data_IF_184869920909
#
_entry.id   IF_184869920909
#
_cell.length_a   1.000
_cell.length_b   1.000
_cell.length_c   1.000
_cell.angle_alpha   90.00
_cell.angle_beta   90.00
_cell.angle_gamma   90.00
#
_symmetry.space_group_name_H-M   'P 1'
#
loop_
_entity.id
_entity.type
_entity.pdbx_description
1 polymer ?
#
# COMPACT_ATOMS: atom_id res chain seq x y z
N UNK A 1 -9.54 50.13 28.66
CA UNK A 1 -8.13 50.02 28.37
C UNK A 1 -8.07 48.82 28.98
N UNK A 2 -8.57 47.19 28.10
CA UNK A 2 -6.96 46.81 27.07
C UNK A 2 -6.00 47.03 27.98
N UNK A 3 -5.45 45.19 28.12
CA UNK A 3 -5.08 43.91 27.33
C UNK A 3 -5.29 42.69 28.19
N UNK A 4 -6.12 42.12 27.51
CA UNK A 4 -6.03 40.56 28.29
C UNK A 4 -5.10 39.76 26.93
N UNK A 5 -4.31 39.15 27.28
CA UNK A 5 -3.41 38.34 26.22
C UNK A 5 -4.05 36.99 26.47
N UNK A 6 -4.62 36.79 24.92
CA UNK A 6 -5.01 35.29 24.31
C UNK A 6 -4.01 34.79 23.73
N UNK A 7 -2.55 33.63 24.17
CA UNK A 7 -2.27 32.61 23.58
C UNK A 7 -3.47 31.64 22.53
N UNK A 8 -2.92 32.27 21.50
CA UNK A 8 -3.43 31.23 20.18
C UNK A 8 -2.14 30.46 19.96
N UNK A 9 -2.34 29.04 20.18
CA UNK A 9 -1.34 28.21 19.67
C UNK A 9 -2.28 27.78 18.55
N UNK A 10 -1.67 27.74 17.18
CA UNK A 10 -2.54 27.47 15.88
C UNK A 10 -2.44 25.41 16.16
N UNK A 11 -3.33 24.54 16.56
CA UNK A 11 -3.57 23.52 15.68
C UNK A 11 -3.39 23.35 14.79
N UNK A 12 -2.53 23.05 14.05
CA UNK A 12 -2.51 22.13 12.85
C UNK A 12 -2.59 20.60 13.15
N UNK A 13 -3.89 20.61 12.82
CA UNK A 13 -4.41 19.05 12.35
C UNK A 13 -3.91 18.83 11.28
N UNK A 14 -2.50 17.95 11.22
CA UNK A 14 -1.82 17.56 10.31
C UNK A 14 -2.47 16.47 9.85
N UNK A 15 -3.46 16.59 8.90
CA UNK A 15 -4.00 15.30 8.23
C UNK A 15 -2.83 14.64 7.12
N UNK A 16 -2.20 13.99 7.77
CA UNK A 16 -1.55 13.15 6.98
C UNK A 16 -1.80 11.68 6.14
N UNK A 17 -2.43 12.08 5.15
CA UNK A 17 -2.89 11.25 3.97
C UNK A 17 -2.12 9.72 4.35
N UNK A 18 -1.63 9.01 4.59
CA UNK A 18 -0.35 7.99 4.00
C UNK A 18 -1.96 7.43 2.39
N UNK A 19 -1.10 7.74 1.64
CA UNK A 19 -1.20 7.05 0.01
C UNK A 19 -0.39 6.05 0.59
N UNK A 20 -0.63 4.38 0.38
CA UNK A 20 -0.15 3.53 0.32
C UNK A 20 0.38 3.31 -1.30
N UNK A 21 0.72 4.17 -2.12
CA UNK A 21 1.68 4.45 -2.81
C UNK A 21 2.73 3.83 -2.20
N UNK A 22 3.20 2.59 -2.44
CA UNK A 22 5.28 2.31 -2.11
C UNK A 22 6.02 3.41 -1.70
N UNK A 23 6.00 3.96 -0.40
CA UNK A 23 6.76 5.00 -0.05
C UNK A 23 7.57 4.38 0.76
N UNK A 24 8.19 3.63 0.40
CA UNK A 24 9.11 2.62 1.05
C UNK A 24 10.24 3.63 2.18
N UNK A 25 9.83 3.24 3.53
CA UNK A 25 10.44 4.45 4.01
C UNK A 25 12.04 4.43 4.14
N UNK A 26 12.97 5.47 3.81
CA UNK A 26 14.42 5.46 3.68
C UNK A 26 14.64 5.54 5.32
N UNK A 27 14.55 4.43 5.65
CA UNK A 27 15.28 4.32 7.25
C UNK A 27 16.57 3.61 7.28
N UNK A 28 17.45 4.68 7.17
CA UNK A 28 18.96 3.72 7.19
C UNK A 28 20.24 4.48 6.14
N UNK A 29 20.37 5.88 6.21
CA UNK A 29 21.66 6.51 5.69
C UNK A 29 22.51 6.48 7.04
N UNK A 30 23.37 5.87 6.92
CA UNK A 30 25.09 5.82 7.95
C UNK A 30 26.03 6.46 6.54
N UNK A 31 26.89 6.87 7.50
CA UNK A 31 27.19 8.47 6.42
C UNK A 31 28.71 7.77 5.64
N UNK A 32 28.85 8.06 4.19
CA UNK A 32 29.91 8.04 3.60
C UNK A 32 31.32 8.74 4.41
N UNK A 33 32.71 7.59 4.75
CA UNK A 33 33.80 8.31 4.38
C UNK A 33 34.80 7.60 2.76
N UNK A 34 35.25 8.38 2.59
CA UNK A 34 35.86 8.45 1.22
C UNK A 34 37.24 7.76 1.28
N UNK A 35 38.12 6.82 0.37
CA UNK A 35 39.28 6.76 0.12
C UNK A 35 39.17 6.10 -1.63
N UNK A 36 39.43 6.71 -2.68
CA UNK A 36 40.15 6.01 -3.68
C UNK A 36 39.69 4.49 -3.90
N UNK A 37 39.83 4.42 -5.84
CA UNK A 37 40.86 4.28 -7.04
C UNK A 37 40.09 4.40 -7.96
N UNK A 38 40.26 4.99 -8.90
CA UNK A 38 39.98 5.42 -10.34
C UNK A 38 39.99 4.41 -11.64
N UNK A 39 38.61 3.17 -11.50
CA UNK A 39 38.28 3.38 -12.87
C UNK A 39 36.93 3.24 -12.97
N UNK A 40 35.96 4.40 -12.79
CA UNK A 40 35.15 4.64 -12.75
C UNK A 40 34.75 4.54 -14.83
N UNK A 41 34.12 3.36 -14.90
CA UNK A 41 33.29 2.96 -16.35
C UNK A 41 32.16 4.07 -16.21
N UNK A 42 31.67 4.80 -17.12
CA UNK A 42 31.17 5.55 -17.46
C UNK A 42 29.60 5.26 -17.98
N UNK A 43 29.55 4.83 -16.72
CA UNK A 43 28.25 4.01 -16.25
C UNK A 43 26.82 4.86 -16.46
N UNK A 44 26.14 4.96 -16.84
CA UNK A 44 25.10 6.21 -17.08
C UNK A 44 24.27 6.00 -15.31
N UNK A 45 24.19 7.44 -14.87
CA UNK A 45 23.59 7.67 -13.25
C UNK A 45 21.97 6.97 -13.26
N UNK A 46 21.73 6.20 -14.40
CA UNK A 46 20.09 5.57 -14.37
C UNK A 46 20.54 4.45 -14.72
N UNK A 47 19.35 3.53 -13.98
CA UNK A 47 19.55 2.48 -14.14
C UNK A 47 18.68 1.53 -15.51
N UNK A 48 18.87 0.35 -16.38
CA UNK A 48 18.96 0.52 -17.16
C UNK A 48 16.94 0.36 -17.57
N UNK A 49 16.36 0.09 -18.57
CA UNK A 49 15.38 0.35 -18.79
C UNK A 49 14.49 -0.72 -18.88
N UNK A 50 13.47 -1.07 -18.02
CA UNK A 50 12.32 -2.77 -18.12
C UNK A 50 11.77 -2.00 -19.28
N UNK A 51 12.01 -3.34 -20.14
CA UNK A 51 10.76 -3.62 -21.11
C UNK A 51 9.64 -4.57 -20.99
N UNK A 52 8.48 -3.64 -21.34
CA UNK A 52 7.06 -4.32 -21.56
C UNK A 52 6.69 -4.82 -23.18
N UNK A 53 6.91 -6.34 -22.95
CA UNK A 53 5.85 -6.74 -24.51
C UNK A 53 4.48 -7.14 -24.02
N UNK A 54 3.79 -6.86 -25.35
CA UNK A 54 2.24 -8.18 -25.75
C UNK A 54 1.55 -7.80 -26.57
N UNK A 55 1.16 -8.46 -27.56
CA UNK A 55 0.89 -8.80 -28.93
C UNK A 55 1.40 -7.94 -29.88
N UNK A 56 3.00 -8.79 -29.89
CA UNK A 56 3.83 -8.13 -30.83
C UNK A 56 4.51 -6.18 -30.92
N UNK A 57 3.80 -5.66 -29.90
CA UNK A 57 3.72 -4.61 -29.27
C UNK A 57 4.44 -4.27 -27.91
N UNK A 58 6.01 -3.38 -28.05
CA UNK A 58 6.99 -3.19 -27.11
C UNK A 58 7.07 -1.85 -26.72
N UNK A 59 6.97 -1.51 -25.37
CA UNK A 59 7.53 0.09 -24.75
C UNK A 59 8.94 -0.41 -23.52
N UNK A 60 9.44 0.59 -23.94
CA UNK A 60 10.66 0.71 -22.79
C UNK A 60 10.58 1.72 -21.91
N UNK A 61 10.59 1.63 -20.92
CA UNK A 61 10.10 2.65 -19.72
C UNK A 61 11.22 2.96 -18.98
N UNK A 62 11.90 4.25 -18.56
CA UNK A 62 12.43 4.85 -17.95
C UNK A 62 11.97 4.72 -16.24
N UNK A 63 12.78 4.31 -15.48
CA UNK A 63 12.58 4.56 -14.21
C UNK A 63 12.51 6.50 -13.49
N UNK A 64 11.56 6.70 -13.18
CA UNK A 64 11.43 7.86 -12.79
C UNK A 64 11.63 8.03 -11.09
N UNK A 65 11.30 7.02 -10.48
CA UNK A 65 12.30 7.25 -8.93
C UNK A 65 13.13 5.78 -9.32
N UNK A 66 13.87 6.15 -8.42
CA UNK A 66 15.23 4.57 -8.18
C UNK A 66 16.53 5.15 -7.73
N UNK A 67 17.20 4.02 -6.72
CA UNK A 67 18.43 3.97 -5.81
C UNK A 67 18.92 2.97 -6.87
N UNK A 68 19.94 3.79 -7.41
CA UNK A 68 20.68 2.82 -8.38
C UNK A 68 22.47 2.99 -8.54
N UNK A 69 23.32 2.14 -8.21
CA UNK A 69 24.38 2.08 -7.52
C UNK A 69 25.33 3.34 -6.64
N UNK A 70 25.14 4.27 -7.15
CA UNK A 70 25.55 5.40 -6.00
C UNK A 70 24.94 6.75 -6.18
N UNK A 71 23.35 6.95 -6.95
CA UNK A 71 22.68 7.77 -7.11
C UNK A 71 21.45 6.93 -6.91
N UNK A 72 20.57 8.02 -6.64
CA UNK A 72 19.42 8.44 -6.06
C UNK A 72 18.65 9.16 -7.07
N UNK A 73 17.36 8.79 -7.05
CA UNK A 73 16.39 10.18 -8.21
C UNK A 73 15.09 9.65 -7.13
N UNK A 74 14.68 10.53 -7.00
CA UNK A 74 12.70 10.87 -6.61
C UNK A 74 11.98 11.61 -7.84
N UNK A 75 11.39 10.85 -8.41
CA UNK A 75 10.41 11.56 -9.50
C UNK A 75 8.87 10.92 -9.45
N UNK A 76 8.61 11.68 -10.94
CA UNK A 76 7.28 11.20 -11.36
C UNK A 76 7.05 11.13 -12.51
N UNK A 77 6.21 10.21 -13.38
CA UNK A 77 6.07 10.31 -14.73
C UNK A 77 5.33 11.01 -15.29
N UNK A 78 5.63 12.24 -16.09
CA UNK A 78 5.39 13.11 -16.67
C UNK A 78 3.98 12.52 -17.97
N UNK A 79 4.59 11.80 -18.12
CA UNK A 79 3.60 10.81 -19.40
C UNK A 79 3.67 9.39 -19.06
N UNK A 80 2.75 8.25 -19.54
CA UNK A 80 2.53 7.05 -19.54
C UNK A 80 2.68 6.45 -20.79
N UNK A 81 3.90 6.34 -21.20
CA UNK A 81 4.21 4.90 -21.81
C UNK A 81 3.09 4.15 -22.23
N UNK A 82 2.13 3.91 -23.44
CA UNK A 82 1.28 3.05 -23.54
C UNK A 82 1.56 1.98 -24.01
N UNK A 83 1.18 0.62 -23.50
CA UNK A 83 1.65 -0.45 -24.67
C UNK A 83 0.15 -0.84 -25.84
N UNK A 84 -0.74 -0.02 -25.77
CA UNK A 84 -2.35 -0.16 -26.74
C UNK A 84 -2.74 -1.37 -25.94
N UNK A 85 -3.76 -1.60 -26.78
CA UNK A 85 -4.50 -2.77 -26.50
C UNK A 85 -4.06 -4.37 -26.85
N UNK A 86 -4.08 -5.15 -25.68
CA UNK A 86 -3.30 -6.26 -25.40
C UNK A 86 -4.85 -7.28 -25.22
N UNK A 87 -4.70 -8.34 -26.22
CA UNK A 87 -5.61 -9.65 -25.60
C UNK A 87 -4.89 -11.01 -25.14
N UNK A 88 -3.57 -10.66 -25.67
CA UNK A 88 -2.46 -12.06 -25.47
C UNK A 88 -1.89 -11.46 -23.74
N UNK A 89 -0.54 -12.37 -24.02
CA UNK A 89 0.56 -12.07 -22.36
C UNK A 89 1.13 -10.64 -22.64
N UNK A 90 1.21 -10.31 -21.42
CA UNK A 90 2.22 -9.46 -21.24
C UNK A 90 3.47 -9.59 -20.65
N UNK A 91 4.67 -9.02 -20.98
CA UNK A 91 6.03 -9.74 -20.03
C UNK A 91 6.87 -8.80 -19.78
N UNK A 92 7.33 -8.62 -18.64
CA UNK A 92 8.27 -7.05 -18.28
C UNK A 92 9.35 -7.98 -18.27
N UNK A 93 10.13 -7.50 -18.67
CA UNK A 93 12.08 -7.82 -18.45
C UNK A 93 12.93 -6.66 -17.97
N UNK A 94 13.95 -7.21 -17.65
CA UNK A 94 15.58 -6.05 -16.91
C UNK A 94 16.32 -6.97 -17.37
N UNK A 95 17.31 -6.04 -17.50
CA UNK A 95 18.43 -7.13 -17.73
C UNK A 95 19.26 -7.67 -16.68
N UNK A 96 19.22 -6.82 -15.77
CA UNK A 96 20.03 -7.03 -14.51
C UNK A 96 19.78 -8.02 -13.57
N UNK A 97 20.63 -9.29 -13.17
CA UNK A 97 20.25 -10.17 -12.68
C UNK A 97 19.91 -10.09 -11.32
N UNK A 98 19.24 -11.04 -10.94
CA UNK A 98 19.15 -11.30 -9.56
C UNK A 98 17.87 -10.61 -8.92
N UNK A 99 17.26 -8.91 -9.90
CA UNK A 99 16.42 -8.32 -9.27
C UNK A 99 15.01 -9.08 -9.28
N UNK A 100 14.09 -8.54 -8.58
CA UNK A 100 12.79 -9.14 -8.16
C UNK A 100 12.40 -7.78 -8.37
N UNK A 101 10.82 -8.18 -8.78
CA UNK A 101 10.04 -6.94 -9.25
C UNK A 101 8.44 -7.26 -9.24
N UNK A 102 7.48 -6.75 -9.03
CA UNK A 102 6.01 -6.70 -8.12
C UNK A 102 5.39 -5.68 -9.34
N UNK A 103 4.29 -5.59 -8.69
CA UNK A 103 3.51 -4.82 -9.90
C UNK A 103 2.01 -4.38 -9.38
N UNK A 104 1.56 -3.10 -9.33
CA UNK A 104 0.39 -2.70 -8.72
C UNK A 104 -0.44 -2.70 -10.07
N UNK A 105 -1.65 -2.37 -9.77
CA UNK A 105 -2.37 -1.58 -10.92
C UNK A 105 -3.42 -0.98 -10.34
N UNK A 106 -3.89 0.41 -11.50
CA UNK A 106 -4.48 1.38 -11.03
C UNK A 106 -5.54 2.13 -12.42
N UNK A 107 -6.65 2.12 -11.55
CA UNK A 107 -7.75 2.95 -12.61
C UNK A 107 -8.22 4.17 -12.38
N UNK A 108 -8.23 5.02 -13.04
CA UNK A 108 -7.89 5.15 -13.84
C UNK A 108 -6.68 5.39 -14.33
N UNK A 109 -5.95 4.71 -15.95
CA UNK A 109 -4.25 4.79 -16.55
C UNK A 109 -3.87 6.39 -16.45
N UNK A 110 -3.71 7.18 -15.37
CA UNK A 110 -3.93 8.92 -15.63
C UNK A 110 -2.13 8.21 -15.03
N UNK A 111 -1.08 9.27 -15.59
CA UNK A 111 0.02 9.80 -14.76
C UNK A 111 0.55 10.02 -13.13
N UNK A 112 -0.41 10.50 -12.91
CA UNK A 112 -0.60 10.95 -11.40
C UNK A 112 -1.80 10.34 -10.69
N UNK A 113 -1.72 9.44 -10.02
CA UNK A 113 -3.20 8.44 -9.32
C UNK A 113 -3.68 9.39 -7.98
N UNK A 114 -4.59 9.52 -8.30
CA UNK A 114 -5.59 10.39 -7.17
C UNK A 114 -6.16 9.41 -5.78
N UNK A 115 -6.59 9.75 -5.21
CA UNK A 115 -6.40 9.12 -3.74
C UNK A 115 -7.91 7.96 -3.96
N UNK A 116 -8.47 8.28 -5.01
CA UNK A 116 -9.69 7.67 -5.20
C UNK A 116 -10.13 6.63 -6.41
N UNK A 117 -8.18 6.86 -7.08
CA UNK A 117 -8.34 5.41 -8.36
C UNK A 117 -8.19 4.10 -7.52
N UNK A 118 -8.90 3.46 -8.37
CA UNK A 118 -9.24 1.81 -8.20
C UNK A 118 -7.92 1.27 -8.09
N UNK A 119 -7.23 0.85 -6.73
CA UNK A 119 -6.12 -0.21 -6.97
C UNK A 119 -6.66 -1.31 -7.16
N UNK A 120 -5.79 -2.54 -8.00
CA UNK A 120 -6.08 -3.71 -7.79
C UNK A 120 -4.74 -4.46 -7.83
N UNK A 121 -4.69 -5.61 -7.70
CA UNK A 121 -3.08 -6.58 -7.20
C UNK A 121 -2.72 -6.60 -8.77
N UNK A 122 -1.87 -6.75 -9.15
CA UNK A 122 -1.44 -7.11 -10.33
C UNK A 122 -0.28 -8.25 -9.90
N UNK A 123 0.14 -9.40 -10.87
CA UNK A 123 1.06 -10.30 -9.89
C UNK A 123 2.64 -10.35 -11.42
N UNK A 124 3.30 -10.14 -10.64
CA UNK A 124 4.67 -10.77 -11.75
C UNK A 124 5.19 -11.97 -11.35
N UNK A 125 4.77 -13.32 -12.38
CA UNK A 125 5.47 -14.72 -12.33
C UNK A 125 6.14 -14.57 -13.09
N UNK A 126 7.71 -15.01 -12.48
CA UNK A 126 8.64 -15.61 -12.98
C UNK A 126 8.76 -16.39 -14.38
N UNK A 127 9.05 -16.07 -15.62
CA UNK A 127 8.93 -16.69 -16.86
C UNK A 127 10.58 -16.87 -17.35
N UNK A 128 11.41 -16.58 -16.63
CA UNK A 128 12.53 -17.13 -17.13
C UNK A 128 13.58 -15.89 -16.35
N UNK A 129 14.90 -15.71 -16.44
CA UNK A 129 16.32 -14.97 -16.10
C UNK A 129 15.62 -13.80 -16.52
N UNK A 130 15.63 -12.70 -15.43
CA UNK A 130 15.58 -11.58 -15.88
C UNK A 130 14.21 -10.81 -16.30
N UNK A 131 13.06 -11.96 -16.63
CA UNK A 131 11.71 -12.06 -17.63
C UNK A 131 10.44 -12.25 -16.41
N UNK A 132 9.35 -11.38 -16.64
CA UNK A 132 8.32 -12.15 -15.82
C UNK A 132 6.70 -12.01 -16.38
N UNK A 133 6.08 -12.48 -16.65
CA UNK A 133 4.94 -12.19 -16.71
C UNK A 133 3.90 -11.81 -15.88
N UNK A 134 3.09 -10.95 -16.52
CA UNK A 134 2.22 -9.82 -15.70
C UNK A 134 1.05 -10.63 -15.98
N UNK A 135 0.41 -10.71 -15.21
CA UNK A 135 -0.91 -10.70 -14.41
C UNK A 135 -1.70 -9.97 -14.04
N UNK A 136 -2.79 -8.65 -15.11
CA UNK A 136 -3.64 -8.25 -14.79
C UNK A 136 -4.89 -8.53 -13.74
N UNK A 137 -5.45 -8.07 -13.12
CA UNK A 137 -6.77 -8.82 -12.09
C UNK A 137 -7.96 -7.74 -12.37
N UNK A 138 -8.94 -8.03 -11.91
CA UNK A 138 -10.32 -7.50 -12.78
C UNK A 138 -10.72 -7.60 -13.87
N UNK A 139 -11.42 -6.85 -14.49
CA UNK A 139 -12.49 -6.50 -15.78
C UNK A 139 -11.10 -6.52 -16.66
N UNK A 140 -11.77 -6.53 -17.87
CA UNK A 140 -11.39 -6.23 -19.05
C UNK A 140 -11.36 -4.59 -18.96
N UNK A 141 -10.41 -3.59 -19.10
CA UNK A 141 -10.32 -2.02 -18.96
C UNK A 141 -8.90 -1.24 -18.96
N UNK A 142 -9.24 -0.17 -19.72
CA UNK A 142 -7.53 0.58 -19.28
C UNK A 142 -6.85 1.13 -18.12
N UNK A 143 -5.61 0.64 -17.53
CA UNK A 143 -5.41 0.69 -16.90
C UNK A 143 -3.83 1.15 -16.63
N UNK A 144 -3.10 2.19 -15.72
CA UNK A 144 -1.97 1.89 -15.09
C UNK A 144 -1.69 0.89 -14.59
N UNK A 145 0.06 0.14 -14.87
CA UNK A 145 0.80 -0.79 -14.27
C UNK A 145 1.71 0.23 -13.34
N UNK A 146 2.25 0.12 -12.50
CA UNK A 146 3.45 0.21 -11.80
C UNK A 146 3.66 -1.04 -11.43
N UNK A 147 4.94 -0.69 -12.06
CA UNK A 147 6.44 -2.06 -11.53
C UNK A 147 7.40 -1.66 -10.66
N UNK A 148 7.61 -1.82 -9.72
CA UNK A 148 8.60 -1.92 -8.95
C UNK A 148 9.55 -3.34 -8.44
N UNK A 149 10.51 -2.27 -8.89
CA UNK A 149 11.64 -3.21 -8.96
C UNK A 149 12.86 -3.66 -7.86
N UNK A 150 13.68 -4.15 -7.15
CA UNK A 150 14.38 -4.29 -6.28
C UNK A 150 15.89 -5.31 -6.71
N UNK A 151 16.48 -4.49 -6.06
CA UNK A 151 18.01 -5.14 -5.83
C UNK A 151 18.67 -6.04 -4.61
N UNK A 152 19.17 -7.22 -4.84
CA UNK A 152 19.60 -8.03 -3.97
C UNK A 152 20.88 -7.09 -3.47
N UNK A 153 20.73 -6.65 -2.19
CA UNK A 153 22.23 -6.09 -1.16
C UNK A 153 21.76 -4.44 -1.56
N UNK A 154 20.92 -3.78 -1.89
CA UNK A 154 20.23 -2.35 -2.13
C UNK A 154 20.05 -1.73 -3.29
N UNK A 155 19.09 -1.13 -3.61
CA UNK A 155 18.79 -0.80 -5.20
C UNK A 155 17.37 -1.03 -5.60
N UNK A 156 17.05 0.15 -5.82
CA UNK A 156 15.51 -0.14 -6.42
C UNK A 156 15.39 1.07 -7.47
N UNK A 157 13.44 0.37 -7.85
CA UNK A 157 13.15 1.58 -9.46
C UNK A 157 12.05 1.11 -9.36
N UNK A 158 11.36 2.50 -9.69
CA UNK A 158 9.91 2.34 -10.16
C UNK A 158 9.63 2.53 -11.46
N UNK A 159 8.50 2.20 -12.29
CA UNK A 159 8.55 2.61 -13.90
C UNK A 159 7.24 2.25 -13.65
N UNK A 160 6.34 2.94 -14.88
CA UNK A 160 4.86 2.94 -14.65
C UNK A 160 4.95 2.78 -16.65
N UNK A 161 3.49 1.93 -16.86
CA UNK A 161 3.10 2.35 -18.09
C UNK A 161 1.12 2.02 -18.17
N UNK A 162 1.03 2.38 -19.19
CA UNK A 162 -0.50 2.81 -19.65
C UNK A 162 -0.41 0.74 -20.67
N UNK A 163 -1.78 0.60 -20.03
CA UNK A 163 -2.13 -0.78 -20.85
C UNK A 163 -3.96 -1.06 -21.13
N UNK A 164 -4.70 -1.21 -22.00
CA UNK A 164 -5.75 -2.31 -22.22
C UNK A 164 -5.74 -3.41 -22.29
N UNK A 165 -6.45 -3.96 -21.35
CA UNK A 165 -6.96 -5.36 -21.39
C UNK A 165 -8.49 -5.88 -22.20
N UNK A 166 -8.00 -6.66 -23.14
CA UNK A 166 -9.52 -7.34 -23.47
C UNK A 166 -10.31 -8.00 -23.05
N UNK A 167 -9.39 -8.42 -22.15
CA UNK A 167 -9.84 -9.87 -21.26
C UNK A 167 -9.67 -9.13 -19.79
N UNK A 168 -10.73 -9.87 -18.85
CA UNK A 168 -11.05 -9.92 -17.72
C UNK A 168 -10.02 -10.94 -17.38
N UNK A 169 -9.18 -9.83 -15.93
CA UNK A 169 -8.29 -10.94 -15.27
C UNK A 169 -9.16 -12.16 -14.04
N UNK A 170 -8.30 -12.30 -13.10
CA UNK A 170 -8.58 -12.94 -12.19
C UNK A 170 -9.29 -11.84 -10.96
N UNK A 171 -10.68 -12.99 -10.41
CA UNK A 171 -10.73 -11.34 -9.66
C UNK A 171 -9.89 -11.48 -7.98
N UNK A 172 -9.63 -10.32 -7.85
CA UNK A 172 -8.83 -10.84 -6.07
C UNK A 172 -9.60 -10.72 -5.42
N UNK A 173 -9.41 -12.11 -4.00
CA UNK A 173 -9.91 -12.11 -3.12
C UNK A 173 -10.21 -10.52 -1.75
N UNK A 174 -11.25 -10.70 -1.61
CA UNK A 174 -11.20 -9.30 -0.87
C UNK A 174 -10.22 -9.43 0.24
N UNK A 175 -9.43 -8.43 0.80
CA UNK A 175 -8.75 -7.88 1.44
C UNK A 175 -8.92 -6.86 2.58
N UNK A 176 -8.39 -7.24 4.03
CA UNK A 176 -8.43 -5.98 4.80
C UNK A 176 -7.28 -5.81 5.84
N UNK A 177 -7.42 -4.71 6.28
CA UNK A 177 -6.43 -4.43 7.28
C UNK A 177 -7.22 -3.72 8.45
N UNK A 178 -5.97 -3.91 9.62
CA UNK A 178 -6.19 -2.42 10.40
C UNK A 178 -5.40 -2.30 11.16
N UNK A 179 -4.80 -0.94 11.29
CA UNK A 179 -4.13 0.13 12.07
C UNK A 179 -4.93 -0.16 13.46
N UNK A 180 -3.68 -0.54 14.39
CA UNK A 180 -4.62 -0.56 15.94
C UNK A 180 -3.17 -0.01 16.83
N UNK A 181 -2.26 -0.64 16.35
CA UNK A 181 -0.98 -0.62 17.53
C UNK A 181 -0.03 -0.67 16.79
N UNK A 182 0.94 -0.05 17.39
CA UNK A 182 2.42 -0.29 16.83
C UNK A 182 2.98 -0.66 17.70
N UNK A 183 4.57 -1.01 18.04
CA UNK A 183 5.29 -0.83 18.70
C UNK A 183 6.44 0.34 18.32
N UNK A 184 6.05 0.74 19.59
CA UNK A 184 7.51 2.05 19.78
C UNK A 184 7.98 1.37 20.92
N UNK A 185 9.46 1.73 20.84
CA UNK A 185 10.62 1.64 22.15
C UNK A 185 9.94 -0.04 23.10
N UNK A 186 9.54 -1.04 22.54
CA UNK A 186 9.24 -2.47 23.22
C UNK A 186 7.75 -1.93 23.77
N UNK A 187 6.94 -1.20 23.44
CA UNK A 187 5.76 -0.98 24.20
C UNK A 187 4.71 -0.53 23.12
N UNK A 188 3.23 -1.13 23.41
CA UNK A 188 2.14 -0.81 22.51
C UNK A 188 2.00 0.67 22.82
N UNK A 189 1.65 0.94 21.58
CA UNK A 189 1.44 2.30 21.23
C UNK A 189 -0.11 2.24 20.22
N UNK A 190 -0.81 3.12 20.13
CA UNK A 190 -2.05 3.90 19.29
C UNK A 190 -1.56 5.17 19.06
N UNK A 191 -1.90 5.33 17.38
CA UNK A 191 -1.39 6.92 17.12
C UNK A 191 -2.74 7.57 17.61
N UNK A 192 -3.47 7.58 18.76
CA UNK A 192 -4.37 7.80 18.83
C UNK A 192 -5.93 7.85 17.79
N UNK A 193 -5.99 7.04 17.20
CA UNK A 193 -6.88 6.20 15.98
C UNK A 193 -6.89 5.17 15.52
N UNK A 194 -8.16 4.55 15.24
CA UNK A 194 -8.28 3.15 14.39
C UNK A 194 -8.46 3.55 12.97
N UNK A 195 -7.84 2.45 12.28
CA UNK A 195 -8.32 2.44 10.72
C UNK A 195 -8.28 1.02 10.28
N UNK A 196 -9.79 0.96 10.25
CA UNK A 196 -10.13 -0.49 9.32
C UNK A 196 -10.74 -0.59 8.03
N UNK A 197 -10.00 -1.15 7.42
CA UNK A 197 -10.50 -1.08 5.33
C UNK A 197 -10.56 -2.43 5.13
N UNK A 198 -11.64 -2.33 3.96
CA UNK A 198 -11.43 -3.60 3.52
C UNK A 198 -11.49 -3.23 1.73
N UNK A 199 -10.55 -4.04 0.81
CA UNK A 199 -10.42 -3.80 -0.48
C UNK A 199 -10.97 -5.10 -1.24
N UNK A 200 -11.30 -5.06 -2.54
CA UNK A 200 -11.43 -5.93 -3.43
C UNK A 200 -12.80 -6.46 -3.25
N UNK A 201 -13.81 -5.83 -2.63
CA UNK A 201 -15.30 -6.36 -2.69
C UNK A 201 -15.75 -6.42 -3.76
N UNK A 202 -16.52 -7.54 -4.36
CA UNK A 202 -16.83 -7.69 -5.61
C UNK A 202 -18.18 -7.06 -6.45
N UNK A 203 -18.48 -5.95 -4.97
CA UNK A 203 -19.39 -4.93 -5.13
C UNK A 203 -19.04 -4.12 -3.98
N UNK A 204 -19.14 -2.63 -4.68
CA UNK A 204 -19.75 -1.68 -2.79
C UNK A 204 -20.46 -1.47 -1.92
N UNK A 205 -20.81 -2.11 -0.82
CA UNK A 205 -22.09 -1.81 -0.10
C UNK A 205 -22.50 -1.04 0.00
N UNK A 206 -23.80 -0.31 0.06
CA UNK A 206 -24.51 0.67 0.55
C UNK A 206 -24.71 1.05 1.88
N UNK A 207 -24.46 0.49 2.64
CA UNK A 207 -24.27 0.31 4.34
C UNK A 207 -23.41 -0.02 4.73
N UNK A 208 -22.55 0.28 5.35
CA UNK A 208 -21.68 -0.45 6.57
C UNK A 208 -21.38 0.12 7.28
N UNK A 209 -20.84 -0.96 8.48
CA UNK A 209 -21.06 -0.13 10.16
C UNK A 209 -19.60 -1.47 10.18
N UNK A 210 -18.93 -1.11 11.34
CA UNK A 210 -17.64 -1.84 11.70
C UNK A 210 -17.66 -1.84 13.36
N UNK A 211 -17.60 -2.82 14.23
CA UNK A 211 -17.37 -2.35 15.58
C UNK A 211 -16.34 -3.10 16.28
N UNK A 212 -14.83 -2.34 16.69
CA UNK A 212 -13.54 -3.21 17.05
C UNK A 212 -13.90 -3.69 18.49
N UNK A 213 -13.59 -4.96 19.35
CA UNK A 213 -13.20 -4.73 20.47
C UNK A 213 -11.97 -5.14 20.87
N UNK A 214 -11.31 -4.58 21.65
CA UNK A 214 -10.23 -5.42 22.23
C UNK A 214 -10.10 -5.73 23.52
N UNK A 215 -9.67 -6.65 23.92
CA UNK A 215 -9.59 -7.84 24.80
C UNK A 215 -8.06 -7.54 25.71
N UNK A 216 -7.49 -7.28 26.64
CA UNK A 216 -6.30 -7.44 26.95
C UNK A 216 -6.75 -8.09 28.48
N UNK A 217 -4.99 -8.45 29.34
CA UNK A 217 -5.23 -9.10 30.60
C UNK A 217 -6.40 -8.41 31.43
N UNK A 218 -6.52 -7.43 31.64
CA UNK A 218 -6.79 -6.66 32.87
C UNK A 218 -8.85 -5.85 32.20
N UNK A 219 -8.97 -5.97 31.40
CA UNK A 219 -10.35 -5.73 30.55
C UNK A 219 -10.37 -5.57 29.51
N UNK A 220 -11.58 -5.32 29.16
CA UNK A 220 -12.12 -5.34 27.22
C UNK A 220 -12.97 -3.96 26.92
N UNK A 221 -12.72 -3.14 25.77
CA UNK A 221 -13.18 -2.17 25.43
C UNK A 221 -13.34 -2.56 24.26
N UNK A 222 -14.88 -1.84 23.91
CA UNK A 222 -15.42 -2.04 22.20
C UNK A 222 -15.50 -0.36 21.51
N UNK A 223 -15.46 0.00 20.53
CA UNK A 223 -15.11 1.18 19.54
C UNK A 223 -15.75 0.72 18.44
N UNK A 224 -17.02 1.84 18.43
CA UNK A 224 -17.94 1.61 17.04
C UNK A 224 -16.79 2.33 16.47
N UNK A 225 -16.56 2.08 15.09
CA UNK A 225 -15.78 2.71 13.97
C UNK A 225 -16.39 3.09 12.85
N UNK A 226 -16.71 4.65 12.64
CA UNK A 226 -17.99 5.06 11.65
C UNK A 226 -17.16 4.61 10.39
N UNK A 227 -18.02 5.01 9.36
CA UNK A 227 -17.47 4.70 7.99
C UNK A 227 -16.54 5.97 7.47
N UNK A 228 -15.67 5.96 7.06
CA UNK A 228 -15.13 7.65 6.85
C UNK A 228 -16.13 7.94 5.72
N UNK A 229 -16.03 9.14 5.73
CA UNK A 229 -16.93 10.67 5.02
C UNK A 229 -15.96 10.83 3.85
N UNK A 230 -15.42 10.51 3.84
CA UNK A 230 -13.80 11.02 2.47
C UNK A 230 -14.79 11.19 1.50
N UNK A 231 -14.82 11.68 0.59
CA UNK A 231 -15.39 11.94 -1.07
C UNK A 231 -14.75 11.05 -1.68
N UNK A 232 -13.39 10.00 -1.29
CA UNK A 232 -13.26 9.48 -1.98
C UNK A 232 -13.42 7.74 -2.13
N UNK A 233 -14.06 7.14 -2.65
CA UNK A 233 -14.77 5.56 -2.08
C UNK A 233 -14.40 5.08 -3.51
N UNK A 234 -13.68 4.36 -4.13
CA UNK A 234 -13.51 3.59 -4.83
C UNK A 234 -14.36 2.27 -5.07
N UNK A 235 -14.58 1.82 -6.30
CA UNK A 235 -15.67 0.84 -5.84
C UNK A 235 -14.37 -0.65 -5.54
N UNK A 236 -15.71 -1.44 -4.49
CA UNK A 236 -15.14 -2.43 -3.74
C UNK A 236 -14.19 -2.26 -2.49
N UNK A 237 -14.45 -0.95 -2.17
CA UNK A 237 -13.74 -0.47 -0.87
C UNK A 237 -14.52 0.00 -0.13
N UNK A 238 -14.54 0.11 1.42
CA UNK A 238 -14.35 0.37 2.37
C UNK A 238 -13.50 0.49 3.60
N UNK A 239 -13.79 2.20 4.21
CA UNK A 239 -13.12 2.65 5.10
C UNK A 239 -13.49 2.70 6.11
N UNK A 240 -13.37 2.51 7.57
CA UNK A 240 -13.79 2.81 8.92
C UNK A 240 -12.40 3.42 9.82
N UNK A 241 -13.13 4.50 10.42
CA UNK A 241 -11.56 5.69 11.30
C UNK A 241 -12.37 5.95 12.62
N UNK A 242 -11.89 5.85 13.97
CA UNK A 242 -12.43 6.42 15.09
C UNK A 242 -10.90 7.13 15.51
N UNK A 243 -11.14 8.05 15.88
CA UNK A 243 -10.65 8.88 17.07
C UNK A 243 -10.51 8.43 18.63
N UNK A 244 -9.47 7.74 18.84
CA UNK A 244 -9.60 6.76 20.25
C UNK A 244 -8.17 7.24 20.80
N UNK A 245 -8.20 8.15 22.15
CA UNK A 245 -6.57 8.50 22.80
C UNK A 245 -6.36 6.92 23.12
N UNK A 246 -4.94 7.27 22.82
CA UNK A 246 -4.12 6.33 23.50
C UNK A 246 -4.25 5.71 25.32
N UNK A 247 -4.10 6.58 26.31
CA UNK A 247 -4.25 6.13 27.38
C UNK A 247 -5.72 6.12 27.41
N UNK A 248 -6.67 6.42 26.64
CA UNK A 248 -8.16 6.10 27.24
C UNK A 248 -8.16 4.58 26.50
N UNK A 249 -7.40 3.93 25.33
CA UNK A 249 -7.49 2.41 25.34
C UNK A 249 -6.62 1.44 25.70
N UNK A 250 -5.65 2.22 26.51
CA UNK A 250 -4.32 0.86 27.43
C UNK A 250 -5.01 1.23 28.66
N UNK A 251 -5.48 2.17 29.09
CA UNK A 251 -6.06 2.10 30.45
C UNK A 251 -7.19 0.95 30.91
N UNK A 252 -8.14 0.93 29.59
CA UNK A 252 -9.35 0.34 29.47
C UNK A 252 -9.14 -0.93 29.54
N UNK A 253 -7.83 -1.48 28.55
CA UNK A 253 -7.88 -3.08 28.37
C UNK A 253 -6.61 -3.58 29.03
N UNK A 254 -5.81 -2.52 29.71
CA UNK A 254 -4.29 -3.06 30.18
C UNK A 254 -3.12 -3.33 29.43
N UNK A 255 -2.64 -4.78 29.52
CA UNK A 255 -1.62 -5.21 29.09
C UNK A 255 -1.48 -5.99 27.71
N UNK A 256 -0.94 -6.20 27.14
CA UNK A 256 -1.10 -7.52 26.10
C UNK A 256 -0.63 -8.58 26.56
N UNK A 257 -1.01 -9.75 25.51
CA UNK A 257 -1.41 -9.96 24.67
C UNK A 257 -2.95 -9.29 24.23
N UNK A 258 -2.88 -8.42 23.37
CA UNK A 258 -4.22 -8.40 22.82
C UNK A 258 -5.22 -9.22 21.76
N UNK A 259 -6.16 -9.39 22.20
CA UNK A 259 -7.11 -10.22 21.38
C UNK A 259 -8.21 -9.26 20.60
N UNK A 260 -8.36 -8.92 19.33
CA UNK A 260 -8.75 -7.72 18.78
C UNK A 260 -9.55 -8.77 17.79
N UNK A 261 -11.03 -8.21 17.75
CA UNK A 261 -12.45 -9.15 17.43
C UNK A 261 -12.87 -7.60 16.35
N UNK A 262 -13.28 -7.64 15.21
CA UNK A 262 -14.03 -6.86 13.97
C UNK A 262 -15.19 -7.39 13.81
N UNK A 263 -16.19 -7.00 14.31
CA UNK A 263 -17.09 -6.98 13.98
C UNK A 263 -17.63 -6.21 12.58
N UNK A 264 -18.30 -6.37 11.48
CA UNK A 264 -18.34 -6.19 10.54
C UNK A 264 -19.79 -6.40 9.67
N UNK A 265 -20.61 -5.34 9.51
CA UNK A 265 -21.77 -5.68 8.59
C UNK A 265 -21.79 -4.95 6.99
N UNK A 266 -22.03 -5.49 6.37
CA UNK A 266 -22.09 -5.01 5.01
C UNK A 266 -23.60 -5.45 4.52
N UNK A 267 -24.26 -4.61 4.09
CA UNK A 267 -25.55 -4.46 3.25
C UNK A 267 -26.49 -5.62 4.48
N UNK A 268 -26.33 -5.64 5.56
CA UNK A 268 -27.08 -6.25 6.21
C UNK A 268 -26.13 -7.80 7.13
N UNK A 269 -25.18 -8.43 6.17
CA UNK A 269 -24.33 -9.66 6.54
C UNK A 269 -23.52 -9.20 7.26
N UNK A 270 -23.21 -9.56 8.17
CA UNK A 270 -22.26 -9.86 9.25
C UNK A 270 -21.33 -10.37 9.11
N UNK A 271 -20.29 -10.45 9.36
CA UNK A 271 -18.78 -10.98 9.05
C UNK A 271 -17.52 -10.69 10.68
N UNK A 272 -16.80 -11.63 11.17
CA UNK A 272 -16.32 -11.36 12.30
C UNK A 272 -14.42 -11.60 11.77
N UNK A 273 -13.78 -10.99 12.61
CA UNK A 273 -12.44 -11.51 12.22
C UNK A 273 -11.75 -10.90 13.77
N UNK A 274 -10.55 -11.82 13.63
CA UNK A 274 -10.03 -12.22 14.82
C UNK A 274 -8.71 -12.11 14.95
N UNK A 275 -7.85 -10.99 15.78
CA UNK A 275 -6.33 -11.13 15.70
C UNK A 275 -5.92 -11.05 16.60
N UNK A 276 -4.36 -11.29 17.01
CA UNK A 276 -3.65 -10.50 18.22
C UNK A 276 -2.51 -9.79 17.70
N UNK A 277 -2.19 -8.79 18.44
CA UNK A 277 -1.42 -8.01 18.73
C UNK A 277 -0.57 -8.77 19.82
N UNK A 278 1.05 -8.80 19.42
CA UNK A 278 1.58 -8.30 18.31
C UNK A 278 1.71 -9.62 17.83
N UNK A 279 1.33 -10.56 18.04
CA UNK A 279 1.78 -12.13 17.19
C UNK A 279 1.34 -12.15 15.74
N UNK A 280 0.19 -11.32 15.01
CA UNK A 280 0.03 -10.72 13.67
C UNK A 280 0.18 -9.97 13.41
N UNK A 281 0.74 -8.88 13.61
CA UNK A 281 0.99 -7.84 13.42
C UNK A 281 1.91 -8.07 12.35
N UNK A 282 2.40 -7.29 11.37
CA UNK A 282 2.83 -7.06 10.28
C UNK A 282 4.33 -6.57 10.46
N UNK A 283 5.32 -7.79 9.59
CA UNK A 283 6.61 -7.48 9.71
C UNK A 283 6.83 -6.86 8.50
N UNK A 284 6.31 -6.24 7.67
CA UNK A 284 6.70 -5.31 6.55
C UNK A 284 6.47 -4.34 6.74
N UNK A 285 7.97 -3.76 6.89
CA UNK A 285 8.00 -2.32 6.65
C UNK A 285 7.08 -1.36 6.21
N UNK A 286 6.49 -1.34 5.50
CA UNK A 286 5.60 -0.81 4.45
C UNK A 286 4.23 -0.74 4.95
N UNK A 287 3.57 -2.44 5.54
CA UNK A 287 2.43 -2.43 5.92
C UNK A 287 2.54 -1.73 7.45
N UNK A 288 3.43 -0.85 7.88
CA UNK A 288 3.43 0.05 9.16
C UNK A 288 2.72 -0.57 10.39
N UNK A 289 3.14 -1.57 10.50
CA UNK A 289 2.60 -2.81 11.58
C UNK A 289 0.57 -2.92 11.44
N UNK A 290 0.38 -3.20 10.53
CA UNK A 290 -1.07 -3.12 10.37
C UNK A 290 -0.98 -4.83 10.33
N UNK A 291 -2.32 -4.90 11.28
CA UNK A 291 -2.94 -6.69 11.98
C UNK A 291 -3.64 -6.68 10.13
N UNK A 292 -3.36 -8.11 9.84
CA UNK A 292 -4.34 -8.99 8.67
C UNK A 292 -5.07 -9.77 9.21
N UNK A 293 -6.69 -9.15 9.62
CA UNK A 293 -8.04 -9.66 9.59
C UNK A 293 -8.09 -11.01 9.04
N UNK A 294 -8.85 -12.18 9.79
CA UNK A 294 -8.80 -13.19 9.08
C UNK A 294 -10.62 -13.57 9.06
N UNK A 295 -11.46 -13.25 8.02
CA UNK A 295 -13.29 -12.81 8.19
C UNK A 295 -14.00 -14.46 8.48
N UNK A 296 -14.63 -14.66 9.53
CA UNK A 296 -15.71 -15.97 9.71
C UNK A 296 -17.34 -15.41 9.42
N UNK A 297 -17.90 -15.33 8.93
CA UNK A 297 -18.03 -16.51 7.09
C UNK A 297 -16.89 -15.15 6.49
N UNK A 298 -15.96 -16.00 5.42
CA UNK A 298 -15.41 -15.11 4.53
C UNK A 298 -15.72 -14.31 3.89
N UNK A 299 -15.26 -12.77 3.51
CA UNK A 299 -16.08 -11.84 2.86
C UNK A 299 -16.06 -12.06 1.58
N UNK A 300 -16.86 -12.14 0.88
CA UNK A 300 -17.79 -12.18 -0.56
C UNK A 300 -17.50 -10.45 -1.48
#
# INVERSE_FOLDING_TARGET
>A
MREASYGQEPLEADVRWRWTVMLVSLAGMAACGPTGDPRESEGTAEPPQVTVRGDGRQVSLDAFTYCYLNTCADGRPEHLPDLGTVAGEITVSFPLKGWRFEATQLQPAVAFPQPCDVQLPARLVGAGTGTWRLEPAGPAGRYRIDVFGHAPGGGDLVTAFAVTTTRAGSTPAPQAGLGAFHDHDGKPDNYGTFEFWIDHLSTSPRKAAATLTITGRNGRASYDLPLSEDDCRPKGQVRFHAEVPNERVLGAVGREPYTIEVEVELDGKRHTASMVWPRDASTDPDAGGALTPVFAPALS
#
